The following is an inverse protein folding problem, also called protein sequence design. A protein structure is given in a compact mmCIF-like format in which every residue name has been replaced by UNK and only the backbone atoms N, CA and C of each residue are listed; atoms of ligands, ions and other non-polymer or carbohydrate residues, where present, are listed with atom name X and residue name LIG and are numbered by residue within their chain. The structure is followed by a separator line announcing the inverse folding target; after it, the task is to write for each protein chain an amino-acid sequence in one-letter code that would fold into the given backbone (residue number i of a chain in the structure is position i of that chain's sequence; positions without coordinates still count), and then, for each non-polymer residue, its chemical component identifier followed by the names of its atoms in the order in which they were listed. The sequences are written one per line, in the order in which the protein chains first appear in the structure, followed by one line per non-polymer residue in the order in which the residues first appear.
data_IF_448656024339
#
_entry.id   IF_448656024339
#
_cell.length_a   1.000
_cell.length_b   1.000
_cell.length_c   1.000
_cell.angle_alpha   90.00
_cell.angle_beta   90.00
_cell.angle_gamma   90.00
#
_symmetry.space_group_name_H-M   'P 1'
#
loop_
_entity.id
_entity.type
_entity.pdbx_description
1 polymer ?
#
# COMPACT_ATOMS: atom_id res chain seq x y z
N UNK A 1 6.82 20.39 -7.02
CA UNK A 1 6.43 20.25 -8.31
C UNK A 1 6.59 18.69 -7.83
N UNK A 2 5.31 18.33 -8.62
CA UNK A 2 4.83 16.47 -8.73
C UNK A 2 5.63 15.70 -9.80
N UNK A 3 6.54 16.16 -10.26
CA UNK A 3 7.36 16.42 -11.23
C UNK A 3 7.68 14.47 -11.13
N UNK A 4 8.58 13.95 -10.25
CA UNK A 4 8.86 12.52 -9.93
C UNK A 4 7.80 11.59 -10.25
N UNK A 5 6.48 12.00 -9.62
CA UNK A 5 5.26 11.26 -9.87
C UNK A 5 4.76 10.99 -10.99
N UNK A 6 4.24 12.19 -11.67
CA UNK A 6 3.74 12.17 -13.38
C UNK A 6 4.90 12.29 -13.74
N UNK A 7 6.20 12.17 -14.13
CA UNK A 7 6.93 10.93 -15.04
C UNK A 7 6.99 9.78 -15.11
N UNK A 8 7.07 9.20 -13.61
CA UNK A 8 6.56 7.76 -13.70
C UNK A 8 5.98 7.34 -12.78
N UNK A 9 4.33 7.27 -13.09
CA UNK A 9 3.03 7.32 -12.50
C UNK A 9 3.18 5.43 -12.02
N UNK A 10 4.23 4.96 -11.91
CA UNK A 10 4.01 3.60 -11.02
C UNK A 10 4.47 3.36 -10.28
N UNK A 11 4.61 2.13 -9.19
CA UNK A 11 4.96 1.83 -7.84
C UNK A 11 5.07 -0.08 -8.27
N UNK A 12 6.26 -0.01 -7.54
CA UNK A 12 6.44 -1.50 -7.57
C UNK A 12 5.57 -2.66 -6.07
N UNK A 13 6.01 -1.26 -5.09
CA UNK A 13 5.26 -2.18 -4.10
C UNK A 13 3.98 -1.44 -3.42
N UNK A 14 4.21 -0.21 -3.35
CA UNK A 14 2.77 0.71 -3.17
C UNK A 14 2.60 2.05 -3.44
N UNK A 15 1.48 2.46 -3.39
CA UNK A 15 1.12 3.66 -3.34
C UNK A 15 0.71 4.23 -1.94
N UNK A 16 0.81 5.06 -1.44
CA UNK A 16 0.00 5.41 -0.35
C UNK A 16 -0.43 6.99 -0.44
N UNK A 17 -1.50 7.25 0.44
CA UNK A 17 -1.89 8.63 0.70
C UNK A 17 -1.82 9.13 2.39
N UNK A 18 -1.31 10.01 2.58
CA UNK A 18 -1.40 10.39 4.43
C UNK A 18 -1.79 11.85 4.45
N UNK A 19 -1.67 12.08 5.47
CA UNK A 19 -1.98 13.43 6.62
C UNK A 19 -0.86 14.49 5.94
N UNK A 20 -1.12 15.72 5.34
CA UNK A 20 0.38 16.42 5.66
C UNK A 20 0.95 17.32 7.07
N UNK A 21 -0.78 17.24 7.58
CA UNK A 21 -0.54 17.84 9.23
C UNK A 21 -1.27 17.12 10.27
N UNK A 22 -1.83 18.01 11.18
CA UNK A 22 -2.08 17.71 12.43
C UNK A 22 -3.57 16.79 11.95
N UNK A 23 -4.44 17.62 10.74
CA UNK A 23 -5.97 17.18 10.44
C UNK A 23 -6.05 15.67 9.94
N UNK A 24 -7.04 15.23 10.70
CA UNK A 24 -7.77 13.93 10.57
C UNK A 24 -7.93 13.95 8.77
N UNK A 25 -7.29 12.66 8.52
CA UNK A 25 -7.14 12.05 6.96
C UNK A 25 -8.97 11.03 6.61
N UNK A 26 -9.31 11.37 5.90
CA UNK A 26 -10.83 10.48 5.56
C UNK A 26 -10.14 10.08 4.13
N UNK A 27 -10.19 9.00 3.65
CA UNK A 27 -9.84 8.34 2.90
C UNK A 27 -11.16 7.63 2.10
N UNK A 28 -12.19 7.88 1.25
CA UNK A 28 -12.95 7.15 0.74
C UNK A 28 -12.57 6.22 -0.63
N UNK A 29 -12.77 4.76 -0.47
CA UNK A 29 -11.96 4.21 -1.27
C UNK A 29 -13.19 3.50 -2.17
N UNK A 30 -12.91 3.79 -3.64
CA UNK A 30 -14.28 2.84 -4.24
C UNK A 30 -13.52 1.77 -5.39
N UNK A 31 -14.00 0.60 -5.04
CA UNK A 31 -13.70 -0.64 -5.73
C UNK A 31 -14.61 -1.29 -7.01
N UNK A 32 -14.36 -0.66 -8.46
CA UNK A 32 -15.12 -1.02 -9.33
C UNK A 32 -16.25 -0.39 -9.21
N UNK A 33 -16.04 0.94 -8.88
CA UNK A 33 -17.76 1.71 -8.99
C UNK A 33 -18.14 1.17 -7.29
N UNK A 34 -17.49 0.40 -6.36
CA UNK A 34 -18.96 0.58 -5.32
C UNK A 34 -17.79 1.10 -4.17
N UNK A 35 -18.32 1.96 -3.25
CA UNK A 35 -18.08 2.62 -2.55
C UNK A 35 -17.63 1.84 -1.32
N UNK A 36 -16.53 2.11 -0.28
CA UNK A 36 -16.62 1.36 0.93
C UNK A 36 -16.94 2.66 2.21
N UNK A 37 -16.63 1.60 3.30
CA UNK A 37 -17.02 3.05 4.02
C UNK A 37 -15.36 3.43 4.90
N UNK A 38 -15.88 5.22 4.58
CA UNK A 38 -14.69 6.02 4.87
C UNK A 38 -13.80 5.55 5.48
N UNK A 39 -12.42 5.29 5.36
CA UNK A 39 -11.15 4.91 6.34
C UNK A 39 -10.77 6.64 6.68
N UNK A 40 -11.16 6.39 8.26
CA UNK A 40 -10.37 7.51 8.93
C UNK A 40 -9.19 6.63 10.01
N UNK A 41 -8.06 7.69 9.04
CA UNK A 41 -6.70 7.39 9.95
C UNK A 41 -5.44 8.23 9.55
N UNK A 42 -4.40 8.06 9.73
CA UNK A 42 -2.89 8.73 9.23
C UNK A 42 -2.76 8.62 8.22
N UNK A 43 -3.28 7.41 6.92
CA UNK A 43 -3.04 6.83 5.80
C UNK A 43 -3.47 6.00 5.62
N UNK A 44 -3.61 5.65 4.32
CA UNK A 44 -4.05 4.50 3.17
C UNK A 44 -2.75 3.55 2.87
N UNK A 45 -2.59 2.73 2.13
CA UNK A 45 -1.84 2.07 1.30
C UNK A 45 -2.48 1.05 0.33
N UNK A 46 -2.46 1.06 -0.81
CA UNK A 46 -2.89 0.22 -2.06
C UNK A 46 -1.24 -0.37 -2.35
N UNK A 47 -0.99 -1.52 -1.81
CA UNK A 47 0.49 -2.07 -2.54
C UNK A 47 -0.03 -3.74 -2.71
N UNK A 48 0.87 -3.75 -3.41
CA UNK A 48 0.90 -5.04 -4.77
C UNK A 48 1.45 -6.52 -3.70
N UNK A 49 1.23 -7.36 -4.47
CA UNK A 49 1.76 -8.53 -3.79
C UNK A 49 3.25 -8.91 -3.30
N UNK A 50 4.17 -7.62 -3.84
CA UNK A 50 5.46 -7.92 -3.91
C UNK A 50 5.29 -6.83 -2.62
N UNK A 51 4.88 -5.68 -3.23
CA UNK A 51 4.99 -4.42 -1.59
C UNK A 51 4.04 -5.23 -0.23
N UNK A 52 3.64 -6.55 -0.24
CA UNK A 52 3.05 -6.71 1.19
C UNK A 52 4.04 -6.87 2.12
N UNK A 53 5.53 -7.08 1.83
CA UNK A 53 6.61 -7.53 2.86
C UNK A 53 7.35 -5.76 3.23
N UNK A 54 6.48 -5.10 2.33
CA UNK A 54 7.49 -3.51 2.36
C UNK A 54 7.06 -2.97 3.24
N UNK A 55 5.97 -1.32 3.04
CA UNK A 55 5.33 -0.87 3.89
C UNK A 55 3.92 -1.68 4.59
N UNK A 56 3.06 -1.84 3.73
CA UNK A 56 2.21 -2.91 4.06
C UNK A 56 2.24 -3.25 4.78
N UNK A 57 3.30 -4.18 5.36
CA UNK A 57 3.70 -5.22 6.72
C UNK A 57 3.67 -4.43 7.72
N UNK A 58 4.50 -3.49 7.92
CA UNK A 58 4.33 -2.27 8.81
C UNK A 58 3.07 -2.23 9.31
N UNK A 59 2.20 -1.48 8.20
CA UNK A 59 0.79 -1.39 8.76
C UNK A 59 0.09 -2.31 8.88
N UNK A 60 0.86 -3.50 9.38
CA UNK A 60 -0.35 -4.53 9.77
C UNK A 60 -0.80 -5.85 8.58
N UNK A 61 -0.52 -5.31 7.24
CA UNK A 61 -1.13 -5.85 6.37
C UNK A 61 -0.66 -7.76 6.43
N UNK A 62 -1.48 -8.42 5.76
CA UNK A 62 -1.14 -9.63 5.34
C UNK A 62 0.14 -9.71 4.58
N UNK A 63 0.87 -11.02 4.67
CA UNK A 63 2.29 -11.25 3.84
C UNK A 63 1.76 -12.33 2.65
N UNK A 64 1.65 -11.81 1.22
CA UNK A 64 1.26 -12.32 0.45
C UNK A 64 2.24 -13.03 -0.96
N UNK A 65 2.49 -14.01 -1.19
CA UNK A 65 3.22 -14.82 -2.29
C UNK A 65 2.58 -13.70 -3.59
N UNK A 66 4.27 -13.43 -3.81
CA UNK A 66 4.77 -12.66 -5.34
C UNK A 66 3.80 -12.95 -6.24
N UNK A 67 3.97 -13.91 -6.29
CA UNK A 67 2.85 -14.16 -7.67
C UNK A 67 1.35 -14.65 -7.61
N UNK A 68 0.87 -13.64 -6.21
CA UNK A 68 -0.59 -13.71 -6.11
C UNK A 68 -1.30 -12.45 -7.11
N UNK A 69 -2.47 -12.58 -7.81
CA UNK A 69 -2.56 -11.43 -8.53
C UNK A 69 -3.72 -10.54 -7.33
N UNK A 70 -3.05 -9.51 -6.25
CA UNK A 70 -3.76 -9.36 -5.67
C UNK A 70 -3.45 -7.70 -5.80
N UNK A 71 -4.23 -6.94 -5.22
CA UNK A 71 -3.98 -5.77 -4.17
C UNK A 71 -4.36 -6.20 -2.90
N UNK A 72 -3.79 -4.57 -2.06
CA UNK A 72 -4.05 -5.02 -0.54
C UNK A 72 -4.47 -3.42 -0.43
N UNK A 73 -5.69 -3.38 0.67
CA UNK A 73 -5.88 -2.02 0.65
C UNK A 73 -5.12 -1.96 2.25
N UNK A 74 -4.62 -0.98 2.66
CA UNK A 74 -4.20 -1.22 4.15
C UNK A 74 -4.00 -0.13 5.08
N UNK A 75 -5.15 0.59 6.01
CA UNK A 75 -5.04 1.80 6.49
C UNK A 75 -3.87 1.82 7.49
N UNK A 76 -3.40 2.95 7.63
CA UNK A 76 -2.30 3.01 8.77
C UNK A 76 -3.15 3.96 9.88
N UNK A 77 -2.89 2.93 11.14
CA UNK A 77 -3.20 4.02 12.42
C UNK A 77 -4.62 3.93 12.00
N UNK A 78 -5.66 3.48 11.32
CA UNK A 78 -6.89 4.01 11.58
C UNK A 78 -7.23 4.22 12.92
N UNK A 79 -8.55 4.77 13.27
CA UNK A 79 -9.33 5.01 14.37
C UNK A 79 -10.33 4.20 14.68
N UNK A 80 -11.17 3.72 13.81
CA UNK A 80 -11.68 2.40 13.92
C UNK A 80 -10.89 1.38 13.92
N UNK A 81 -10.90 0.60 15.37
CA UNK A 81 -10.61 -0.55 15.65
C UNK A 81 -10.80 -1.74 14.99
N UNK A 82 -12.27 -1.93 14.00
CA UNK A 82 -13.04 -3.22 13.45
C UNK A 82 -11.97 -2.73 11.90
N UNK A 83 -11.71 -2.23 11.53
CA UNK A 83 -11.30 -1.76 9.76
C UNK A 83 -9.94 -2.68 10.11
N UNK A 84 -9.38 -3.58 8.98
CA UNK A 84 -8.48 -4.33 8.55
C UNK A 84 -8.24 -4.21 7.35
N UNK A 85 -6.56 -4.51 6.77
CA UNK A 85 -6.37 -4.72 5.63
C UNK A 85 -7.33 -5.68 4.86
N UNK A 86 -7.91 -4.83 3.90
CA UNK A 86 -8.44 -5.83 2.54
C UNK A 86 -7.86 -6.46 1.40
N UNK A 87 -8.00 -7.70 0.78
CA UNK A 87 -7.44 -8.15 0.04
C UNK A 87 -8.35 -7.98 -0.87
N UNK A 88 -8.10 -7.86 -2.37
CA UNK A 88 -9.08 -7.58 -3.68
C UNK A 88 -8.24 -8.41 -4.78
N UNK A 89 -8.98 -8.84 -5.93
CA UNK A 89 -7.97 -8.97 -7.20
C UNK A 89 -7.44 -7.90 -7.72
N UNK A 90 -6.43 -8.74 -8.72
CA UNK A 90 -5.50 -7.39 -9.54
C UNK A 90 -6.28 -6.49 -10.27
N UNK A 91 -6.83 -7.03 -10.49
CA UNK A 91 -8.14 -6.75 -11.92
C UNK A 91 -9.01 -5.44 -11.22
N UNK A 92 -9.24 -5.17 -9.98
CA UNK A 92 -9.78 -3.74 -9.38
C UNK A 92 -9.38 -2.51 -9.53
N UNK A 93 -10.22 -1.74 -10.46
CA UNK A 93 -9.80 -0.13 -10.54
C UNK A 93 -10.23 0.48 -8.62
N UNK A 94 -9.17 0.52 -8.33
CA UNK A 94 -9.34 1.43 -7.09
C UNK A 94 -9.50 3.04 -7.38
N UNK A 95 -10.57 3.98 -6.75
CA UNK A 95 -10.30 5.13 -6.58
C UNK A 95 -10.50 5.84 -5.32
N UNK A 96 -9.74 6.91 -5.12
CA UNK A 96 -9.60 6.98 -3.45
C UNK A 96 -9.93 8.82 -3.99
N UNK A 97 -10.72 9.40 -2.99
CA UNK A 97 -11.02 10.18 -2.26
C UNK A 97 -10.61 10.66 -1.26
N UNK A 98 -9.92 11.57 -1.18
CA UNK A 98 -9.43 12.29 0.17
C UNK A 98 -10.50 13.37 0.77
N UNK A 99 -10.57 13.46 2.39
CA UNK A 99 -11.14 13.85 3.57
C UNK A 99 -10.29 15.19 3.92
N UNK A 100 -9.97 15.77 3.82
CA UNK A 100 -9.03 16.60 5.16
C UNK A 100 -8.97 18.20 5.12
N UNK A 101 -9.08 19.08 6.31
CA UNK A 101 -8.69 20.52 6.19
C UNK A 101 -7.60 20.92 6.44
N UNK A 102 -6.62 20.38 6.00
CA UNK A 102 -5.24 20.54 5.52
C UNK A 102 -5.36 20.39 3.94
N UNK A 103 -4.51 21.77 3.33
CA UNK A 103 -4.77 22.14 1.97
C UNK A 103 -4.38 21.01 1.15
N UNK A 104 -3.22 20.27 1.65
CA UNK A 104 -2.80 19.08 0.51
C UNK A 104 -2.54 17.99 1.97
N UNK A 105 -2.35 16.48 0.86
CA UNK A 105 -2.41 15.68 1.73
C UNK A 105 -0.57 15.36 0.71
N UNK A 106 0.11 13.77 1.60
CA UNK A 106 1.14 13.57 0.94
C UNK A 106 0.62 12.27 0.32
N UNK A 107 0.96 12.20 -1.28
CA UNK A 107 1.04 10.80 -2.25
C UNK A 107 2.54 10.41 -2.16
N UNK A 108 2.52 9.15 -1.81
CA UNK A 108 3.71 8.40 -2.43
C UNK A 108 3.45 7.38 -3.04
N UNK A 109 4.74 6.93 -4.53
CA UNK A 109 5.13 5.94 -4.91
C UNK A 109 5.88 5.32 -5.09
N UNK A 110 6.25 4.14 -4.28
CA UNK A 110 7.28 3.36 -3.23
C UNK A 110 7.71 4.73 -2.31
N UNK A 111 9.63 5.04 -2.77
CA UNK A 111 9.99 6.43 -1.97
C UNK A 111 9.61 7.52 -3.01
N UNK A 112 9.41 7.65 -3.87
CA UNK A 112 9.22 8.95 -4.84
C UNK A 112 7.67 9.49 -3.76
N UNK A 113 7.66 10.72 -3.12
CA UNK A 113 6.87 11.52 -2.67
C UNK A 113 6.62 12.86 -3.63
N UNK A 114 5.03 13.22 -3.21
CA UNK A 114 4.42 14.32 -3.85
C UNK A 114 3.53 15.01 -2.82
N UNK A 115 3.14 16.28 -2.55
CA UNK A 115 2.57 16.84 -2.04
C UNK A 115 0.91 17.28 -3.66
N UNK A 116 -0.19 16.64 -3.36
CA UNK A 116 -1.22 16.55 -3.69
C UNK A 116 -2.81 17.48 -3.24
N UNK A 117 -3.13 18.34 -4.01
CA UNK A 117 -4.41 19.19 -3.23
C UNK A 117 -5.22 17.76 -2.36
N UNK A 118 -6.08 18.16 -1.23
CA UNK A 118 -6.60 17.01 -0.65
C UNK A 118 -8.03 16.88 -1.25
N UNK A 119 -8.50 17.45 -2.35
CA UNK A 119 -9.80 17.72 -2.91
C UNK A 119 -9.47 16.74 -4.57
N UNK A 120 -8.06 16.08 -4.46
CA UNK A 120 -7.65 15.39 -5.83
C UNK A 120 -8.41 13.78 -5.57
N UNK A 121 -8.98 13.72 -6.98
CA UNK A 121 -9.41 11.80 -6.94
C UNK A 121 -8.00 11.20 -7.47
N UNK A 122 -7.38 10.52 -7.13
CA UNK A 122 -7.11 8.97 -7.72
C UNK A 122 -6.93 8.22 -8.00
N UNK A 123 -7.24 7.50 -8.94
CA UNK A 123 -7.35 6.81 -9.47
C UNK A 123 -5.88 5.45 -9.73
N UNK A 124 -6.28 4.19 -9.43
CA UNK A 124 -5.00 3.16 -9.50
C UNK A 124 -5.66 1.84 -9.87
N UNK A 125 -4.82 1.04 -10.46
CA UNK A 125 -4.62 -0.11 -11.04
C UNK A 125 -3.60 -0.32 -11.25
N UNK A 126 -3.61 -2.02 -11.94
CA UNK A 126 -2.09 -2.96 -12.39
C UNK A 126 -2.30 -2.41 -13.78
N UNK A 127 -0.63 -2.00 -13.88
CA UNK A 127 0.19 -2.11 -15.10
C UNK A 127 -0.01 -2.78 -16.31
N UNK A 128 0.02 -2.17 -17.27
CA UNK A 128 -0.53 -3.66 -18.53
C UNK A 128 0.86 -4.07 -18.72
N UNK A 129 2.29 -3.46 -17.94
CA UNK A 129 3.57 -4.53 -18.06
C UNK A 129 3.72 -5.02 -17.04
N UNK A 130 4.73 -6.04 -16.53
CA UNK A 130 5.09 -6.02 -15.76
C UNK A 130 7.13 -6.33 -15.94
N UNK A 131 7.54 -5.86 -14.06
CA UNK A 131 9.01 -6.02 -14.01
C UNK A 131 9.11 -7.14 -13.80
N UNK A 132 10.44 -7.76 -14.96
CA UNK A 132 10.95 -9.03 -14.64
C UNK A 132 12.50 -8.71 -14.01
N UNK A 133 12.23 -9.85 -12.90
CA UNK A 133 13.40 -10.09 -12.17
C UNK A 133 14.52 -11.12 -12.69
N UNK A 134 15.82 -11.12 -12.78
CA UNK A 134 16.57 -12.17 -12.87
C UNK A 134 17.24 -12.69 -11.55
N UNK A 135 16.79 -13.91 -11.38
CA UNK A 135 17.17 -14.67 -10.37
C UNK A 135 18.05 -15.95 -10.71
N UNK A 136 19.51 -15.47 -10.24
CA UNK A 136 20.54 -16.21 -10.34
C UNK A 136 21.05 -17.81 -9.10
N UNK A 137 19.71 -17.20 -8.07
CA UNK A 137 20.16 -18.36 -7.24
C UNK A 137 18.45 -18.90 -6.44
N UNK A 138 18.72 -20.19 -6.78
CA UNK A 138 16.95 -20.85 -6.26
C UNK A 138 16.58 -20.94 -4.52
N UNK A 139 16.96 -19.58 -4.61
CA UNK A 139 16.55 -18.96 -2.81
C UNK A 139 14.85 -19.10 -3.49
N UNK A 140 13.95 -19.79 -2.75
CA UNK A 140 12.49 -19.13 -2.79
C UNK A 140 12.03 -18.18 -1.72
N UNK A 141 10.93 -17.67 -2.12
CA UNK A 141 10.04 -17.25 -0.93
C UNK A 141 10.31 -16.96 0.20
N UNK A 142 9.89 -18.25 0.23
CA UNK A 142 9.92 -18.68 2.09
C UNK A 142 10.97 -18.68 2.70
N UNK A 143 12.10 -19.15 2.33
CA UNK A 143 13.27 -18.85 2.78
C UNK A 143 13.52 -17.76 3.13
N UNK A 144 13.51 -16.58 1.82
CA UNK A 144 13.51 -15.36 2.18
C UNK A 144 12.67 -14.64 3.49
N UNK A 145 11.43 -14.84 3.61
CA UNK A 145 10.77 -14.55 4.54
C UNK A 145 11.42 -14.90 5.88
N UNK A 146 12.06 -16.34 5.82
CA UNK A 146 12.86 -16.81 7.30
C UNK A 146 13.86 -16.40 7.72
N UNK A 147 15.04 -15.96 6.55
CA UNK A 147 15.93 -15.44 6.77
C UNK A 147 16.00 -13.94 7.13
N UNK A 148 14.74 -13.08 6.73
CA UNK A 148 14.25 -11.11 7.07
C UNK A 148 13.74 -11.16 7.99
N UNK A 149 12.58 -12.36 8.39
CA UNK A 149 11.87 -11.94 9.70
C UNK A 149 11.83 -12.79 10.33
N UNK A 150 12.72 -13.80 10.80
CA UNK A 150 12.97 -14.25 11.88
C UNK A 150 11.88 -14.95 12.18
N UNK A 151 11.13 -15.53 11.27
CA UNK A 151 9.98 -16.72 11.17
C UNK A 151 9.82 -17.78 11.81
N UNK A 152 9.28 -18.16 12.76
CA UNK A 152 9.01 -19.35 13.14
C UNK A 152 10.14 -19.32 14.39
N UNK A 153 11.48 -18.48 14.51
CA UNK A 153 12.42 -18.44 15.57
C UNK A 153 11.55 -17.86 16.82
N UNK A 154 11.84 -18.88 17.69
CA UNK A 154 11.74 -18.79 19.52
C UNK A 154 12.99 -18.16 19.76
N UNK A 155 13.11 -17.00 20.67
CA UNK A 155 14.16 -16.54 21.19
C UNK A 155 14.58 -17.66 22.20
N UNK A 156 13.54 -18.16 22.74
CA UNK A 156 14.11 -18.71 23.77
C UNK A 156 14.68 -20.30 23.43
N UNK A 157 14.57 -20.90 22.34
CA UNK A 157 15.45 -21.85 21.84
C UNK A 157 16.72 -21.71 21.08
N UNK A 158 17.33 -20.42 21.18
CA UNK A 158 18.82 -20.12 20.50
C UNK A 158 19.25 -20.37 21.66
N UNK A 159 20.31 -21.51 21.64
CA UNK A 159 21.18 -21.94 22.39
C UNK A 159 23.07 -21.57 22.18
#
# INVERSE_FOLDING_TARGET
GNDAIDSWPYALNEFTVHRAGAAMLGVDVTLDGVQLPTYWADGLIISTSSGSTAYSLSAGGPIVLPESRVLIVSPIAPHNLNVRPLVVPDSTQIVLRMHSRDENVVFTADNRTALVPSDTEIGIGVAQFSLKRVQLNRSNFIDALTEKLFWGEDVRNIK
#
